data_IF_791823175918
#
_entry.id   IF_791823175918
#
_cell.length_a   1.000
_cell.length_b   1.000
_cell.length_c   1.000
_cell.angle_alpha   90.00
_cell.angle_beta   90.00
_cell.angle_gamma   90.00
#
_symmetry.space_group_name_H-M   'P 1'
#
loop_
_entity.id
_entity.type
_entity.pdbx_description
1 polymer ?
#
# COMPACT_ATOMS: atom_id res chain seq x y z
N UNK A 1 -26.07 -7.60 -28.84
CA UNK A 1 -25.81 -7.04 -30.31
C UNK A 1 -26.03 -5.92 -29.15
N UNK A 2 -24.42 -5.20 -29.12
CA UNK A 2 -24.36 -3.91 -28.40
C UNK A 2 -24.95 -2.67 -28.83
N UNK A 3 -25.43 -2.24 -28.43
CA UNK A 3 -25.80 -0.77 -29.79
C UNK A 3 -24.62 0.02 -29.94
N UNK A 4 -24.56 0.31 -31.73
CA UNK A 4 -23.15 0.98 -31.91
C UNK A 4 -23.68 2.43 -32.19
N UNK A 5 -23.04 3.20 -30.96
CA UNK A 5 -22.51 4.47 -30.81
C UNK A 5 -22.27 5.43 -32.18
N UNK A 6 -23.28 5.79 -32.99
CA UNK A 6 -22.89 6.08 -34.47
C UNK A 6 -22.60 7.65 -34.11
N UNK A 7 -22.81 8.70 -33.31
CA UNK A 7 -22.74 9.97 -33.19
C UNK A 7 -22.29 10.75 -31.96
N UNK A 8 -21.59 11.47 -31.93
CA UNK A 8 -20.83 12.44 -30.87
C UNK A 8 -21.79 13.36 -30.57
N UNK A 9 -22.71 13.81 -29.32
CA UNK A 9 -23.73 14.59 -29.58
C UNK A 9 -23.28 15.85 -30.22
N UNK A 10 -22.30 15.93 -30.06
CA UNK A 10 -21.83 17.69 -30.86
C UNK A 10 -21.23 17.96 -31.91
N UNK A 11 -20.91 17.17 -32.73
CA UNK A 11 -20.34 16.50 -33.86
C UNK A 11 -20.30 15.25 -34.77
N UNK A 12 -21.28 15.37 -35.31
CA UNK A 12 -22.09 14.22 -35.98
C UNK A 12 -20.99 13.57 -37.04
N UNK A 13 -19.66 14.18 -37.47
CA UNK A 13 -18.52 13.95 -38.09
C UNK A 13 -17.58 13.02 -37.60
N UNK A 14 -17.73 12.93 -36.34
CA UNK A 14 -16.77 12.37 -35.35
C UNK A 14 -17.00 10.74 -35.60
N UNK A 15 -16.00 10.23 -35.94
CA UNK A 15 -16.68 8.73 -35.21
C UNK A 15 -15.61 8.38 -33.95
N UNK A 16 -16.04 7.89 -32.92
CA UNK A 16 -15.85 6.94 -31.82
C UNK A 16 -14.30 6.11 -32.09
N UNK A 17 -13.56 6.32 -31.43
CA UNK A 17 -12.11 5.36 -31.85
C UNK A 17 -11.57 4.38 -30.79
N UNK A 18 -12.55 4.22 -29.66
CA UNK A 18 -12.76 2.90 -28.64
C UNK A 18 -13.61 3.00 -27.80
N UNK A 19 -14.17 2.59 -27.40
CA UNK A 19 -14.59 2.57 -26.28
C UNK A 19 -14.19 1.44 -25.38
N UNK A 20 -14.47 1.51 -24.09
CA UNK A 20 -13.77 0.88 -22.95
C UNK A 20 -14.70 1.23 -21.36
N UNK A 21 -15.73 0.10 -21.54
CA UNK A 21 -16.75 -0.07 -20.44
C UNK A 21 -15.54 0.28 -18.88
N UNK A 22 -16.43 1.33 -18.44
CA UNK A 22 -15.81 1.49 -16.59
C UNK A 22 -16.09 -0.37 -15.82
N UNK A 23 -15.32 -0.93 -15.72
CA UNK A 23 -15.84 -2.18 -14.74
C UNK A 23 -14.51 -1.87 -13.44
N UNK A 24 -15.15 -2.62 -12.12
CA UNK A 24 -14.03 -2.67 -11.29
C UNK A 24 -13.23 -3.62 -11.52
N UNK A 25 -12.43 -3.77 -11.04
CA UNK A 25 -10.69 -4.97 -10.98
C UNK A 25 -11.46 -5.51 -9.62
N UNK A 26 -12.27 -6.96 -9.94
CA UNK A 26 -12.60 -7.81 -8.59
C UNK A 26 -11.44 -8.30 -7.45
N UNK A 27 -10.35 -8.53 -8.54
CA UNK A 27 -8.91 -9.34 -8.03
C UNK A 27 -7.99 -8.61 -7.65
N UNK A 28 -7.94 -7.11 -8.37
CA UNK A 28 -7.16 -5.86 -8.00
C UNK A 28 -7.30 -5.33 -6.21
N UNK A 29 -8.01 -5.62 -5.74
CA UNK A 29 -7.89 -5.18 -4.48
C UNK A 29 -6.78 -5.64 -3.40
N UNK A 30 -6.28 -4.73 -2.66
CA UNK A 30 -5.63 -5.19 -1.83
C UNK A 30 -6.29 -5.27 -1.03
N UNK A 31 -4.74 -5.95 0.42
CA UNK A 31 -5.75 -6.20 1.95
C UNK A 31 -6.76 -4.79 2.06
N UNK A 32 -6.01 -3.77 2.24
CA UNK A 32 -6.84 -2.55 2.96
C UNK A 32 -8.19 -2.06 2.33
N UNK A 33 -8.17 -2.53 1.11
CA UNK A 33 -9.38 -2.34 0.00
C UNK A 33 -9.63 -1.47 -1.18
N UNK A 34 -8.03 -0.89 -1.29
CA UNK A 34 -7.45 0.19 -1.97
C UNK A 34 -6.30 1.13 -1.57
N UNK A 35 -5.64 1.68 -2.54
CA UNK A 35 -4.66 2.46 -2.63
C UNK A 35 -4.37 3.74 -1.80
N UNK A 36 -3.04 3.94 -1.91
CA UNK A 36 -2.42 4.89 -0.91
C UNK A 36 -1.87 5.63 -2.32
N UNK A 37 -1.90 7.04 -2.55
CA UNK A 37 -1.49 8.31 -3.02
C UNK A 37 -0.23 8.73 -2.21
N UNK A 38 0.71 8.91 -2.81
CA UNK A 38 2.05 9.70 -2.00
C UNK A 38 2.68 10.73 -3.19
N UNK A 39 2.35 12.12 -2.45
CA UNK A 39 3.55 12.91 -3.45
C UNK A 39 4.80 13.70 -2.20
N UNK A 40 5.93 13.85 -3.29
CA UNK A 40 6.97 14.17 -2.69
C UNK A 40 7.07 15.34 -2.95
N UNK A 41 7.04 16.47 -1.91
CA UNK A 41 7.76 17.88 -2.52
C UNK A 41 8.81 17.72 -2.88
N UNK A 42 9.46 17.12 -3.05
CA UNK A 42 11.01 17.18 -3.50
C UNK A 42 11.49 15.82 -4.11
N UNK A 43 12.18 15.39 -5.54
CA UNK A 43 12.25 14.19 -5.66
C UNK A 43 12.98 13.46 -4.85
N UNK A 44 12.91 12.39 -4.26
CA UNK A 44 13.29 11.15 -3.74
C UNK A 44 14.18 11.07 -3.86
N UNK A 45 14.91 10.70 -5.49
CA UNK A 45 15.85 9.91 -6.19
C UNK A 45 15.98 10.99 -7.10
N UNK A 46 17.49 11.07 -7.39
CA UNK A 46 17.64 12.08 -9.00
C UNK A 46 17.66 11.08 -9.69
N UNK A 47 16.95 11.86 -11.08
CA UNK A 47 17.01 11.01 -12.48
C UNK A 47 18.60 10.70 -12.51
N UNK A 48 18.86 9.81 -13.48
CA UNK A 48 20.23 9.20 -14.53
C UNK A 48 19.56 9.15 -15.61
N UNK A 49 20.95 9.78 -16.04
CA UNK A 49 20.59 10.12 -17.41
C UNK A 49 19.04 10.77 -18.68
N UNK A 50 18.12 11.36 -17.48
CA UNK A 50 17.74 12.00 -17.82
C UNK A 50 16.30 10.98 -17.28
N UNK A 51 16.92 9.98 -16.80
CA UNK A 51 16.09 8.37 -16.33
C UNK A 51 14.99 8.28 -15.38
N UNK A 52 14.29 8.39 -15.13
CA UNK A 52 13.43 7.69 -13.73
C UNK A 52 14.30 6.35 -12.98
N UNK A 53 14.67 6.83 -12.28
CA UNK A 53 15.49 5.60 -11.14
C UNK A 53 14.11 4.34 -10.80
N UNK A 54 14.62 3.03 -11.21
CA UNK A 54 13.56 2.04 -11.12
C UNK A 54 13.02 1.24 -10.24
N UNK A 55 14.17 1.77 -9.21
CA UNK A 55 14.00 1.03 -7.95
C UNK A 55 12.63 2.13 -7.20
N UNK A 56 12.30 3.01 -7.49
CA UNK A 56 11.48 3.64 -7.11
C UNK A 56 9.71 3.28 -6.97
N UNK A 57 10.08 2.07 -8.72
CA UNK A 57 8.73 0.97 -8.59
C UNK A 57 8.30 0.02 -7.98
N UNK A 58 9.53 0.24 -6.91
CA UNK A 58 9.66 -1.06 -5.92
C UNK A 58 10.22 -1.00 -4.29
N UNK A 59 9.57 0.52 -4.20
CA UNK A 59 10.15 0.81 -2.92
C UNK A 59 9.38 1.19 -2.07
N UNK A 60 9.91 0.71 -1.01
CA UNK A 60 8.41 0.89 0.11
C UNK A 60 9.32 2.20 1.11
N UNK A 61 7.58 2.60 1.57
CA UNK A 61 7.41 3.44 2.70
C UNK A 61 6.60 2.67 3.34
N UNK A 62 7.81 2.79 4.62
CA UNK A 62 7.70 2.46 5.80
C UNK A 62 6.75 3.29 7.03
N UNK A 63 5.74 3.38 7.49
CA UNK A 63 5.53 4.13 8.60
C UNK A 63 6.37 4.21 9.76
N UNK A 64 6.30 5.69 10.14
CA UNK A 64 7.32 6.11 11.85
C UNK A 64 6.85 6.83 12.39
N UNK A 65 6.88 6.68 13.94
CA UNK A 65 6.62 7.35 14.70
C UNK A 65 7.21 8.88 14.57
N UNK A 66 6.43 10.15 14.41
CA UNK A 66 6.68 11.12 14.38
C UNK A 66 7.62 11.72 15.79
N UNK A 67 8.16 12.88 15.80
CA UNK A 67 8.67 13.52 16.78
C UNK A 67 7.41 13.46 18.03
N UNK A 68 8.59 13.55 19.36
CA UNK A 68 7.70 12.63 20.96
C UNK A 68 6.82 14.71 20.30
N UNK A 69 7.42 15.72 20.46
CA UNK A 69 6.39 16.97 20.18
C UNK A 69 5.53 17.08 19.35
N UNK A 70 5.68 16.61 18.27
CA UNK A 70 4.24 16.42 17.27
C UNK A 70 3.43 15.87 18.16
N UNK A 71 3.57 14.37 18.13
CA UNK A 71 2.51 13.21 19.29
C UNK A 71 1.74 14.76 20.72
N UNK A 72 2.34 15.31 21.23
CA UNK A 72 2.05 16.21 22.09
C UNK A 72 1.50 17.04 21.71
N UNK A 73 1.75 18.24 20.79
CA UNK A 73 1.23 19.01 20.01
C UNK A 73 -0.44 18.10 19.79
N UNK A 74 -0.51 17.23 18.82
CA UNK A 74 -1.61 16.85 18.46
C UNK A 74 -2.67 16.30 19.66
N UNK A 75 -2.29 15.60 20.94
CA UNK A 75 -2.88 14.80 21.47
C UNK A 75 -3.54 16.24 22.59
N UNK A 76 -2.37 17.38 22.57
CA UNK A 76 -3.11 18.91 22.79
C UNK A 76 -4.48 19.50 22.39
N UNK A 77 -4.44 19.43 20.90
CA UNK A 77 -5.59 19.77 19.91
C UNK A 77 -6.52 19.05 19.84
N UNK A 78 -6.00 17.78 20.20
CA UNK A 78 -7.40 16.76 20.04
C UNK A 78 -8.30 16.46 21.53
N UNK A 79 -7.40 16.77 22.40
CA UNK A 79 -8.10 17.31 24.05
C UNK A 79 -8.65 18.65 23.85
N UNK A 80 -8.30 19.61 22.90
CA UNK A 80 -9.48 20.88 23.42
C UNK A 80 -10.33 21.04 22.13
N UNK A 81 -10.02 19.96 20.98
CA UNK A 81 -11.25 19.58 20.11
C UNK A 81 -12.49 19.04 20.91
N UNK A 82 -12.25 18.06 21.52
CA UNK A 82 -12.82 16.73 22.11
C UNK A 82 -13.76 17.78 23.48
N UNK A 83 -13.07 18.71 24.16
CA UNK A 83 -13.60 19.88 24.87
C UNK A 83 -14.31 20.70 24.34
N UNK A 84 -14.05 21.21 23.13
CA UNK A 84 -14.77 22.17 22.94
C UNK A 84 -14.86 22.51 21.10
N UNK A 85 -15.73 21.42 20.61
CA UNK A 85 -15.37 21.42 18.95
C UNK A 85 -16.15 22.43 18.16
N UNK A 86 -16.86 23.25 18.87
CA UNK A 86 -17.46 24.84 18.15
C UNK A 86 -15.92 25.79 18.07
N UNK A 87 -15.10 25.80 19.05
CA UNK A 87 -14.01 26.49 19.13
C UNK A 87 -12.76 25.66 18.10
N UNK A 88 -12.38 24.81 18.67
CA UNK A 88 -11.02 24.17 17.88
C UNK A 88 -11.28 23.55 16.66
N UNK A 89 -10.80 23.58 15.55
CA UNK A 89 -11.39 22.47 14.96
C UNK A 89 -10.26 21.04 15.11
N UNK A 90 -10.99 20.28 14.10
CA UNK A 90 -10.49 19.00 14.14
C UNK A 90 -8.73 19.07 13.64
N UNK A 91 -7.97 18.55 14.39
CA UNK A 91 -6.45 18.25 13.94
C UNK A 91 -6.44 17.26 12.98
N UNK A 92 -6.93 16.52 12.86
CA UNK A 92 -7.27 15.30 12.03
C UNK A 92 -6.16 14.51 12.29
N UNK A 93 -6.02 13.46 11.48
CA UNK A 93 -4.94 11.92 11.61
C UNK A 93 -3.93 12.23 12.12
N UNK A 94 -3.32 11.35 12.81
CA UNK A 94 -1.68 11.78 13.72
C UNK A 94 -0.71 11.76 11.82
N UNK A 95 -0.07 13.04 11.94
CA UNK A 95 0.79 12.96 10.83
C UNK A 95 1.97 12.23 11.42
N UNK A 96 1.88 10.93 10.79
CA UNK A 96 3.21 9.81 10.57
C UNK A 96 3.85 10.54 9.91
N UNK A 97 5.57 10.22 10.04
CA UNK A 97 6.56 9.93 9.44
C UNK A 97 6.63 8.82 8.61
N UNK A 98 7.65 8.99 7.61
CA UNK A 98 7.98 7.77 6.57
C UNK A 98 9.02 7.43 6.11
N UNK A 99 9.49 6.50 6.51
CA UNK A 99 10.90 5.97 6.01
C UNK A 99 10.68 5.68 4.54
N UNK A 100 11.46 5.98 3.71
CA UNK A 100 11.85 5.55 2.56
C UNK A 100 13.13 4.61 1.94
N UNK A 101 12.80 3.15 1.87
CA UNK A 101 13.59 2.16 1.41
C UNK A 101 13.75 1.82 0.05
N UNK A 102 14.47 1.33 -0.64
CA UNK A 102 15.36 1.22 -2.12
C UNK A 102 15.79 0.21 -1.96
N UNK A 103 15.70 -0.60 -3.07
CA UNK A 103 16.53 -1.85 -3.01
C UNK A 103 18.18 -1.63 -3.60
N UNK A 104 18.78 -2.38 -3.15
CA UNK A 104 20.24 -2.75 -2.88
C UNK A 104 20.52 -2.22 -3.77
N UNK A 105 20.80 -3.01 -5.51
CA UNK A 105 21.33 -2.64 -6.59
C UNK A 105 20.21 -2.07 -7.51
N UNK A 106 20.41 -1.36 -8.01
CA UNK A 106 20.07 -1.02 -9.85
C UNK A 106 20.00 -1.59 -10.60
N UNK A 107 18.83 -1.72 -10.95
CA UNK A 107 18.21 -3.08 -11.89
C UNK A 107 17.03 -4.41 -10.96
N UNK A 108 17.57 -3.88 -9.66
CA UNK A 108 17.34 -5.55 -9.25
C UNK A 108 15.57 -4.68 -8.77
N UNK A 109 14.85 -4.10 -9.45
CA UNK A 109 13.22 -3.96 -10.09
C UNK A 109 12.70 -4.73 -10.61
N UNK A 110 13.62 -5.12 -11.52
CA UNK A 110 12.97 -6.09 -12.47
C UNK A 110 12.91 -7.99 -11.48
N UNK A 111 14.17 -7.97 -10.94
CA UNK A 111 13.70 -9.35 -10.30
C UNK A 111 12.61 -9.14 -9.58
N UNK A 112 12.42 -7.91 -8.80
CA UNK A 112 11.75 -7.80 -7.44
C UNK A 112 10.11 -8.06 -8.25
N UNK A 113 10.19 -6.90 -9.54
CA UNK A 113 8.86 -7.35 -10.64
C UNK A 113 8.21 -8.31 -10.52
N UNK A 114 9.32 -9.43 -11.11
CA UNK A 114 8.85 -10.80 -11.47
C UNK A 114 8.04 -11.27 -10.33
N UNK A 115 9.33 -11.24 -8.87
CA UNK A 115 8.55 -12.31 -7.99
C UNK A 115 6.89 -11.87 -7.14
N UNK A 116 6.42 -10.77 -7.48
CA UNK A 116 5.89 -9.93 -6.75
C UNK A 116 4.50 -9.75 -8.07
N UNK A 117 4.76 -10.70 -9.29
CA UNK A 117 3.90 -10.55 -10.30
C UNK A 117 3.08 -12.41 -10.59
N UNK A 118 1.81 -12.40 -10.29
CA UNK A 118 0.80 -12.97 -10.25
C UNK A 118 0.81 -14.16 -11.43
N UNK A 119 0.55 -13.43 -12.55
CA UNK A 119 0.60 -13.90 -13.82
C UNK A 119 1.89 -14.27 -14.28
N UNK A 120 3.32 -14.62 -13.50
CA UNK A 120 4.21 -15.21 -13.86
C UNK A 120 4.38 -16.27 -13.32
N UNK A 121 4.52 -17.28 -13.94
CA UNK A 121 4.81 -19.03 -13.43
C UNK A 121 6.25 -19.49 -12.89
N UNK A 122 7.14 -18.41 -12.95
CA UNK A 122 7.98 -18.49 -12.03
C UNK A 122 8.74 -17.54 -12.02
N UNK A 123 7.44 -17.08 -10.46
CA UNK A 123 7.72 -15.99 -9.96
C UNK A 123 8.45 -16.52 -8.71
N UNK A 124 8.30 -18.08 -7.91
CA UNK A 124 8.65 -18.39 -6.93
C UNK A 124 10.51 -18.69 -7.30
N UNK A 125 10.81 -18.68 -8.41
CA UNK A 125 11.95 -19.24 -8.87
C UNK A 125 12.74 -18.26 -7.77
N UNK A 126 13.77 -19.40 -7.26
CA UNK A 126 15.10 -18.69 -6.50
C UNK A 126 16.29 -17.36 -7.16
N UNK A 127 16.39 -17.21 -8.55
CA UNK A 127 17.16 -16.55 -9.37
C UNK A 127 15.90 -15.22 -9.56
N UNK A 128 14.90 -15.29 -8.95
CA UNK A 128 14.03 -13.92 -8.62
C UNK A 128 14.58 -12.70 -7.60
N UNK A 129 15.71 -13.27 -6.46
CA UNK A 129 15.60 -12.72 -5.55
C UNK A 129 17.18 -12.46 -5.18
N UNK A 130 17.37 -11.31 -4.82
CA UNK A 130 18.41 -9.96 -5.05
C UNK A 130 19.41 -10.94 -4.08
N UNK A 131 19.12 -11.47 -2.89
CA UNK A 131 20.16 -12.04 -1.88
C UNK A 131 19.33 -13.65 -1.14
N UNK A 132 20.49 -13.80 -0.28
CA UNK A 132 20.40 -15.57 0.29
C UNK A 132 20.81 -15.48 1.46
N UNK A 133 20.04 -15.25 2.92
CA UNK A 133 20.68 -15.61 3.91
C UNK A 133 21.51 -16.72 4.43
N UNK A 134 22.11 -16.90 5.64
CA UNK A 134 23.09 -18.03 6.14
C UNK A 134 22.36 -19.16 6.12
N UNK A 135 20.92 -19.22 6.19
CA UNK A 135 19.77 -20.34 6.55
C UNK A 135 19.37 -20.60 4.89
N UNK A 136 19.78 -20.18 4.41
CA UNK A 136 19.12 -20.25 2.53
C UNK A 136 18.11 -19.75 2.16
N UNK A 137 17.63 -18.61 3.26
CA UNK A 137 16.18 -18.02 3.33
C UNK A 137 16.66 -16.49 1.84
N UNK A 138 15.38 -16.71 0.83
CA UNK A 138 15.60 -15.99 -0.17
C UNK A 138 15.15 -14.57 0.12
N UNK A 139 15.42 -13.42 0.03
CA UNK A 139 15.21 -12.52 -0.02
C UNK A 139 15.90 -11.05 -0.66
N UNK A 140 14.84 -9.89 -0.42
CA UNK A 140 15.00 -8.61 -1.54
C UNK A 140 15.51 -7.68 -0.40
N UNK A 141 16.56 -7.08 -0.61
CA UNK A 141 17.77 -6.33 0.15
C UNK A 141 17.30 -4.51 0.18
N UNK A 142 16.76 -3.70 0.94
CA UNK A 142 16.51 -3.00 0.73
C UNK A 142 17.31 -1.92 1.81
N UNK A 143 17.90 -1.06 1.80
CA UNK A 143 18.70 0.04 2.10
C UNK A 143 17.61 1.33 2.78
N UNK A 144 17.86 1.95 3.79
CA UNK A 144 17.09 3.15 3.87
C UNK A 144 17.67 4.34 3.50
N UNK A 145 17.18 5.02 2.43
CA UNK A 145 17.26 6.31 2.00
C UNK A 145 17.61 7.45 3.05
N UNK A 146 16.13 7.90 3.16
CA UNK A 146 15.89 9.16 4.04
C UNK A 146 14.38 9.23 5.03
N UNK A 147 13.97 9.85 6.29
CA UNK A 147 12.46 10.12 6.31
C UNK A 147 12.16 11.49 5.69
N UNK A 148 10.67 10.72 5.64
CA UNK A 148 9.62 11.77 5.35
C UNK A 148 8.68 12.38 5.90
N UNK A 149 8.64 14.05 6.75
CA UNK A 149 7.50 14.22 7.43
C UNK A 149 6.34 14.03 6.47
N UNK A 150 5.04 14.29 7.22
CA UNK A 150 3.52 14.41 6.53
C UNK A 150 3.75 15.72 6.44
N UNK A 151 3.22 16.47 5.58
CA UNK A 151 2.55 17.90 5.32
C UNK A 151 1.45 17.97 5.33
N UNK A 152 0.81 16.90 4.22
CA UNK A 152 -0.84 17.13 4.40
C UNK A 152 -1.75 15.58 4.40
N UNK A 153 -2.11 15.03 5.12
CA UNK A 153 -2.95 13.95 4.39
C UNK A 153 -4.18 14.07 4.64
N UNK A 154 -4.93 13.27 3.75
CA UNK A 154 -6.22 13.30 3.49
C UNK A 154 -6.49 11.85 4.01
N UNK A 155 -7.76 11.76 4.37
CA UNK A 155 -8.02 10.17 4.30
C UNK A 155 -9.58 10.21 3.99
N UNK A 156 -9.86 9.20 2.46
CA UNK A 156 -11.28 9.04 2.08
C UNK A 156 -12.10 8.00 3.04
N UNK A 157 -12.25 8.33 4.30
CA UNK A 157 -13.08 7.06 4.87
C UNK A 157 -14.17 7.07 4.29
N UNK A 158 -14.81 8.07 4.33
CA UNK A 158 -16.53 7.72 4.24
C UNK A 158 -16.77 7.92 3.03
N UNK A 159 -15.65 8.04 1.89
CA UNK A 159 -16.25 8.30 0.24
C UNK A 159 -15.01 7.16 -0.42
N UNK A 160 -14.89 5.82 -0.09
CA UNK A 160 -13.57 5.15 -0.76
C UNK A 160 -13.55 5.23 -2.25
N UNK A 161 -14.89 5.59 -2.93
CA UNK A 161 -14.67 5.70 -4.39
C UNK A 161 -14.23 7.06 -4.99
N UNK A 162 -14.24 8.09 -3.98
CA UNK A 162 -14.30 9.50 -4.55
C UNK A 162 -12.95 9.91 -5.45
N UNK A 163 -11.87 9.02 -5.06
CA UNK A 163 -10.71 9.49 -6.00
C UNK A 163 -10.48 7.83 -6.35
N UNK A 164 -10.24 7.68 -7.34
CA UNK A 164 -9.81 6.17 -8.40
C UNK A 164 -8.55 6.54 -9.16
N UNK A 165 -7.82 5.57 -9.54
CA UNK A 165 -6.68 5.02 -10.37
C UNK A 165 -7.89 4.64 -11.46
N UNK A 166 -7.50 4.69 -12.66
CA UNK A 166 -8.21 3.99 -13.86
C UNK A 166 -6.80 3.44 -15.00
N UNK A 167 -6.76 2.41 -15.23
CA UNK A 167 -6.05 2.20 -16.06
C UNK A 167 -6.98 1.10 -17.66
N UNK A 168 -6.52 1.84 -18.35
CA UNK A 168 -7.33 1.17 -19.42
C UNK A 168 -6.59 0.06 -20.49
N UNK A 169 -7.32 -0.50 -20.44
CA UNK A 169 -6.63 -2.26 -20.99
C UNK A 169 -7.38 -2.36 -22.15
N UNK A 170 -6.76 -3.15 -23.02
CA UNK A 170 -7.24 -3.71 -24.30
C UNK A 170 -6.52 -5.30 -24.39
N UNK A 171 -6.60 -6.33 -24.72
CA UNK A 171 -6.20 -7.65 -24.99
C UNK A 171 -5.57 -7.53 -25.84
N UNK A 172 -5.80 -6.97 -27.12
CA UNK A 172 -5.46 -6.97 -28.37
C UNK A 172 -4.21 -6.01 -28.41
N UNK A 173 -3.76 -5.17 -27.39
CA UNK A 173 -2.39 -4.47 -27.19
C UNK A 173 -1.87 -4.79 -25.84
N UNK A 174 -1.78 -6.01 -25.37
CA UNK A 174 -1.12 -6.52 -24.08
C UNK A 174 -0.39 -7.03 -24.56
N UNK A 175 1.20 -6.57 -24.24
CA UNK A 175 2.62 -7.09 -24.48
C UNK A 175 3.16 -8.04 -23.29
N UNK A 176 1.96 -8.31 -22.11
CA UNK A 176 2.76 -8.97 -20.74
C UNK A 176 1.68 -9.71 -20.84
N UNK A 177 1.73 -10.94 -20.11
CA UNK A 177 0.87 -11.76 -18.91
C UNK A 177 0.47 -11.20 -18.24
N UNK A 178 -1.12 -10.56 -18.24
CA UNK A 178 -2.02 -10.16 -17.29
C UNK A 178 -2.98 -10.85 -16.88
N UNK A 179 -3.91 -10.65 -15.51
CA UNK A 179 -4.68 -11.43 -15.59
C UNK A 179 -6.27 -10.84 -15.90
N UNK A 180 -5.71 -9.94 -16.26
CA UNK A 180 -6.93 -8.72 -16.86
C UNK A 180 -7.67 -9.51 -18.75
N UNK A 181 -8.71 -10.01 -18.92
CA UNK A 181 -8.61 -10.61 -19.75
C UNK A 181 -9.71 -10.13 -20.64
N UNK A 182 -10.25 -9.03 -20.20
CA UNK A 182 -11.66 -7.91 -21.13
C UNK A 182 -11.23 -6.64 -21.15
N UNK A 183 -11.16 -6.31 -22.32
CA UNK A 183 -11.25 -4.81 -23.18
C UNK A 183 -12.22 -3.88 -22.11
N UNK A 184 -11.30 -2.60 -21.24
CA UNK A 184 -12.57 -2.09 -20.12
C UNK A 184 -11.36 -1.13 -19.70
N UNK A 185 -12.06 -0.27 -18.90
CA UNK A 185 -11.22 1.06 -17.88
C UNK A 185 -11.74 0.26 -16.57
N UNK A 186 -10.49 -0.48 -16.32
CA UNK A 186 -10.47 -0.77 -14.55
C UNK A 186 -10.39 0.30 -13.73
N UNK A 187 -11.20 0.14 -12.76
CA UNK A 187 -10.81 1.70 -11.13
C UNK A 187 -10.13 0.57 -10.33
N UNK A 188 -9.25 1.43 -9.59
CA UNK A 188 -8.67 1.37 -8.75
C UNK A 188 -9.05 2.45 -7.26
N UNK A 189 -9.77 2.19 -6.14
CA UNK A 189 -9.80 2.88 -5.14
C UNK A 189 -8.54 3.75 -4.56
N UNK A 190 -8.73 5.09 -4.49
CA UNK A 190 -7.51 5.53 -3.53
C UNK A 190 -8.03 6.27 -2.32
N UNK A 191 -7.56 5.31 -1.15
CA UNK A 191 -8.20 5.59 0.07
C UNK A 191 -7.44 6.88 1.11
N UNK A 192 -6.60 7.07 0.50
CA UNK A 192 -5.99 8.18 0.83
C UNK A 192 -4.82 9.16 0.35
N UNK A 193 -4.72 10.45 0.11
CA UNK A 193 -3.63 11.26 -0.65
C UNK A 193 -2.72 11.83 0.49
N UNK A 194 -1.44 11.21 0.60
CA UNK A 194 -0.13 12.02 1.60
C UNK A 194 0.78 12.82 0.93
N UNK A 195 1.21 14.19 1.09
CA UNK A 195 1.74 15.13 0.62
C UNK A 195 3.27 14.66 1.38
N UNK A 196 4.47 14.50 1.23
CA UNK A 196 5.77 14.31 1.78
C UNK A 196 6.70 15.34 1.50
N UNK A 197 6.81 16.05 2.55
CA UNK A 197 8.19 16.99 2.60
C UNK A 197 9.55 16.21 3.51
N UNK A 198 11.06 16.53 2.90
CA UNK A 198 11.82 16.16 3.34
C UNK A 198 12.00 17.06 5.45
N UNK A 199 12.22 15.99 6.17
CA UNK A 199 12.32 16.17 7.12
C UNK A 199 12.86 17.01 7.81
N UNK A 200 12.78 18.24 8.48
CA UNK A 200 13.81 19.77 8.84
C UNK A 200 14.40 19.33 10.00
N UNK A 201 14.50 18.61 10.78
CA UNK A 201 15.32 17.80 11.94
C UNK A 201 16.88 18.50 11.76
N UNK A 202 17.30 17.78 10.98
CA UNK A 202 18.20 17.36 10.24
C UNK A 202 19.01 19.11 9.57
N UNK A 203 17.96 19.84 8.81
CA UNK A 203 19.06 21.07 8.24
C UNK A 203 19.18 22.28 9.34
N UNK A 204 18.06 21.94 10.88
CA UNK A 204 18.37 22.90 11.86
C UNK A 204 19.87 22.58 12.72
N UNK A 205 19.43 20.83 12.83
CA UNK A 205 20.71 20.76 13.52
C UNK A 205 22.34 20.20 12.67
N UNK A 206 21.98 20.19 11.44
CA UNK A 206 23.34 20.70 10.89
C UNK A 206 23.92 22.35 10.52
N UNK A 207 22.82 23.36 11.02
CA UNK A 207 22.85 24.94 10.71
C UNK A 207 23.75 25.16 12.01
N UNK A 208 23.47 24.39 13.15
CA UNK A 208 23.64 24.62 14.82
C UNK A 208 22.91 25.45 15.24
N UNK A 209 21.85 25.53 14.62
CA UNK A 209 20.47 26.91 15.50
C UNK A 209 19.42 25.95 16.33
N UNK A 210 19.98 24.66 16.78
CA UNK A 210 18.97 24.39 17.49
C UNK A 210 19.41 24.06 19.50
N UNK A 211 18.46 24.72 20.47
CA UNK A 211 19.04 24.44 21.54
C UNK A 211 18.63 23.17 21.93
N UNK A 212 18.55 22.19 21.39
CA UNK A 212 18.14 20.37 22.05
C UNK A 212 18.49 19.90 21.20
N UNK A 213 19.73 18.83 21.12
CA UNK A 213 20.29 17.69 20.17
C UNK A 213 19.53 17.50 19.94
N UNK A 214 18.83 17.14 18.65
CA UNK A 214 18.45 16.22 17.68
C UNK A 214 18.87 14.57 18.25
N UNK A 215 17.98 13.89 19.28
CA UNK A 215 17.93 12.68 19.07
C UNK A 215 17.86 12.27 18.12
N UNK A 216 19.38 11.91 18.03
CA UNK A 216 18.70 10.63 16.62
C UNK A 216 18.15 9.42 16.95
N UNK A 217 17.13 9.08 16.48
CA UNK A 217 16.38 8.40 16.73
C UNK A 217 17.58 6.83 17.03
N UNK A 218 17.62 6.69 18.29
CA UNK A 218 18.41 5.27 18.53
C UNK A 218 18.16 4.11 18.30
N UNK A 219 16.67 3.58 17.32
CA UNK A 219 16.44 2.75 17.01
C UNK A 219 15.96 2.57 15.23
N UNK A 220 16.78 3.45 15.17
CA UNK A 220 16.54 3.47 13.09
C UNK A 220 16.64 2.58 12.57
N UNK A 221 15.98 1.98 11.98
CA UNK A 221 16.06 0.82 10.99
C UNK A 221 16.94 1.31 9.70
N UNK A 222 18.60 0.85 9.40
CA UNK A 222 19.00 1.19 8.19
C UNK A 222 18.79 0.30 7.28
N UNK A 223 18.16 -0.88 7.41
CA UNK A 223 17.90 -2.02 5.93
C UNK A 223 16.87 -2.64 6.53
N UNK A 224 15.85 -3.47 5.87
CA UNK A 224 15.31 -4.29 6.06
C UNK A 224 15.63 -5.71 5.00
N UNK A 225 14.61 -6.71 5.13
CA UNK A 225 15.26 -7.67 4.19
C UNK A 225 13.39 -8.19 3.83
N UNK A 226 13.14 -8.32 2.44
CA UNK A 226 11.73 -8.71 2.11
C UNK A 226 11.92 -9.92 1.87
N UNK A 227 11.05 -11.03 2.11
CA UNK A 227 10.12 -12.00 1.23
C UNK A 227 9.02 -12.17 0.42
N UNK A 228 8.71 -12.50 -0.38
CA UNK A 228 7.46 -12.88 -0.94
C UNK A 228 6.89 -13.74 -0.69
N UNK A 229 5.59 -13.61 -0.20
CA UNK A 229 4.62 -15.03 0.54
C UNK A 229 3.19 -14.83 -0.37
N UNK A 230 2.59 -15.71 -0.48
CA UNK A 230 1.14 -15.88 -0.93
C UNK A 230 0.23 -15.51 0.43
N UNK A 231 -1.10 -14.50 0.26
CA UNK A 231 -1.89 -14.12 1.32
C UNK A 231 -2.39 -14.76 2.29
N UNK A 232 -2.09 -15.06 3.50
CA UNK A 232 -2.78 -16.12 4.54
C UNK A 232 -4.29 -16.01 4.20
N UNK A 233 -4.69 -16.90 4.92
CA UNK A 233 -6.50 -16.96 4.99
C UNK A 233 -7.35 -15.89 5.48
N UNK A 234 -6.58 -15.07 6.18
CA UNK A 234 -7.07 -14.01 6.98
C UNK A 234 -7.07 -12.70 5.98
N UNK A 235 -5.59 -12.36 5.52
CA UNK A 235 -5.90 -11.88 4.26
C UNK A 235 -6.74 -11.68 2.84
N UNK A 236 -6.63 -13.35 2.66
CA UNK A 236 -7.85 -13.67 1.81
C UNK A 236 -9.05 -13.05 2.06
N UNK A 237 -9.56 -13.74 3.37
CA UNK A 237 -10.86 -13.32 3.47
C UNK A 237 -11.14 -11.76 3.02
N UNK A 238 -10.26 -10.96 4.12
CA UNK A 238 -10.19 -9.67 3.84
C UNK A 238 -10.19 -8.42 2.27
N UNK A 239 -9.52 -9.06 1.30
CA UNK A 239 -9.91 -9.01 0.14
C UNK A 239 -11.20 -9.46 -0.19
N UNK A 240 -11.48 -10.40 -0.17
CA UNK A 240 -13.35 -11.10 -0.51
C UNK A 240 -13.78 -10.37 0.16
N UNK A 241 -13.70 -9.95 1.46
CA UNK A 241 -14.71 -8.97 1.70
C UNK A 241 -14.85 -7.29 1.04
N UNK A 242 -13.57 -7.13 0.70
CA UNK A 242 -13.83 -5.90 -0.25
C UNK A 242 -14.19 -6.42 -1.45
N UNK A 243 -14.11 -6.96 -1.37
CA UNK A 243 -14.45 -7.61 -3.31
C UNK A 243 -16.58 -7.45 -3.09
N UNK A 244 -16.70 -8.39 -2.17
CA UNK A 244 -18.09 -8.42 -1.73
C UNK A 244 -18.68 -7.07 -1.63
N UNK A 245 -18.03 -6.41 -1.73
CA UNK A 245 -19.05 -4.70 -1.48
C UNK A 245 -19.32 -4.53 -3.01
N UNK A 246 -18.47 -4.74 -3.98
CA UNK A 246 -18.81 -4.33 -5.09
C UNK A 246 -19.04 -5.56 -6.06
N UNK A 247 -19.30 -6.75 -5.59
CA UNK A 247 -20.09 -7.90 -6.55
C UNK A 247 -20.76 -8.26 -5.65
N UNK A 248 -21.96 -8.56 -5.96
CA UNK A 248 -23.32 -8.93 -5.14
C UNK A 248 -23.66 -10.11 -5.16
N UNK A 249 -22.99 -10.76 -6.63
CA UNK A 249 -23.03 -12.29 -6.72
C UNK A 249 -22.36 -12.95 -5.94
N UNK A 250 -20.76 -12.53 -5.99
CA UNK A 250 -19.65 -12.80 -5.23
C UNK A 250 -20.25 -12.84 -3.55
N UNK A 251 -20.99 -11.70 -2.90
CA UNK A 251 -21.34 -11.46 -1.74
C UNK A 251 -22.44 -12.46 -0.85
N UNK A 252 -23.25 -13.17 -1.92
CA UNK A 252 -23.46 -14.41 -1.31
C UNK A 252 -23.69 -15.62 -0.82
N UNK A 253 -22.00 -15.60 -1.48
CA UNK A 253 -21.28 -16.89 -1.40
C UNK A 253 -20.11 -16.89 -1.33
N UNK A 254 -19.94 -15.90 -0.24
CA UNK A 254 -18.31 -15.18 0.54
C UNK A 254 -18.18 -16.66 1.58
N UNK A 255 -17.10 -16.95 1.34
CA UNK A 255 -16.26 -18.09 3.03
C UNK A 255 -16.49 -17.39 3.95
N UNK A 256 -16.63 -18.44 5.00
CA UNK A 256 -16.77 -18.07 6.53
C UNK A 256 -15.52 -17.76 6.72
N UNK A 257 -15.66 -16.52 8.00
CA UNK A 257 -14.24 -15.86 8.28
C UNK A 257 -13.18 -16.99 9.02
N UNK A 258 -12.15 -17.48 8.78
CA UNK A 258 -11.22 -18.00 9.31
C UNK A 258 -11.14 -18.13 10.65
N UNK A 259 -11.29 -19.01 11.18
CA UNK A 259 -11.14 -18.95 13.01
C UNK A 259 -10.01 -18.16 13.64
N UNK A 260 -10.21 -17.95 14.35
CA UNK A 260 -9.29 -17.11 14.70
C UNK A 260 -8.01 -17.53 15.48
N UNK A 261 -7.23 -17.46 15.75
CA UNK A 261 -6.15 -18.05 15.88
C UNK A 261 -5.85 -18.48 17.54
N UNK A 262 -6.98 -17.27 18.20
CA UNK A 262 -7.60 -17.66 19.72
C UNK A 262 -8.48 -18.68 20.04
N UNK A 263 -9.36 -19.25 18.67
CA UNK A 263 -9.86 -20.70 18.67
C UNK A 263 -8.91 -21.96 18.61
N UNK A 264 -8.40 -22.03 18.31
CA UNK A 264 -7.45 -22.84 17.67
C UNK A 264 -6.94 -23.22 19.53
N UNK A 265 -6.43 -22.51 20.37
CA UNK A 265 -5.81 -22.80 21.60
C UNK A 265 -6.36 -23.20 22.43
N UNK A 266 -8.16 -22.84 22.41
CA UNK A 266 -9.17 -23.27 23.78
C UNK A 266 -9.32 -25.04 23.04
N UNK A 267 -9.22 -25.70 21.90
CA UNK A 267 -9.63 -26.68 21.42
C UNK A 267 -8.44 -27.70 21.77
N UNK A 268 -7.53 -27.35 21.94
CA UNK A 268 -5.78 -28.27 22.31
C UNK A 268 -6.07 -28.71 24.20
N UNK A 269 -6.67 -27.06 24.57
CA UNK A 269 -6.38 -27.13 26.18
C UNK A 269 -7.73 -28.13 26.82
N UNK A 270 -8.82 -28.08 26.45
CA UNK A 270 -9.91 -28.82 26.21
C UNK A 270 -9.87 -30.43 26.14
N UNK A 271 -8.79 -30.89 25.69
CA UNK A 271 -8.35 -32.05 24.77
C UNK A 271 -7.34 -33.04 25.80
N UNK A 272 -7.06 -32.20 26.90
CA UNK A 272 -5.77 -33.11 27.92
C UNK A 272 -6.17 -33.19 29.59
N UNK A 273 -7.42 -32.89 29.35
CA UNK A 273 -8.19 -32.88 31.02
C UNK A 273 -8.60 -34.00 31.17
N UNK A 274 -8.91 -35.14 30.71
CA UNK A 274 -9.77 -36.48 31.14
C UNK A 274 -8.78 -37.45 31.65
N UNK A 275 -8.42 -38.10 32.42
CA UNK A 275 -7.81 -39.06 33.09
C UNK A 275 -7.48 -39.26 34.48
N UNK A 276 -8.65 -39.69 35.34
CA UNK A 276 -8.60 -40.63 36.85
C UNK A 276 -7.59 -40.71 37.32
N UNK A 277 -6.93 -40.76 38.66
CA UNK A 277 -7.11 -42.02 39.34
C UNK A 277 -6.65 -41.52 41.31
N UNK A 278 -7.60 -41.11 42.00
CA UNK A 278 -6.84 -41.20 43.51
C UNK A 278 -6.70 -42.94 43.35
N UNK A 279 -6.05 -43.69 44.63
CA UNK A 279 -6.73 -43.72 45.80
C UNK A 279 -5.40 -42.77 46.86
#
# INVERSE_FOLDING_TARGET
>A
MPGQISCIPDNPNLKPVGLFPIIPDLDGFPDPGGFLQFKFDKAPVQASAGKRDDRMDVAILLPSAPEERVCQEHASKTALHKANPSLYPDPGPIPWDYDLFLAEKEGSAKKIKNSLSLSNPNRDDADNYTHEGPDGTKYHRYDRLRTYATSTQVLNTDQKYKDIGLVLFDPAQATQDTRLTQKAAYYYPILGKTRLKPERSRTIAQAGLAPTRAKAKEEQVHQIQVSVRDPNPDETYKRASHRAQVDSKFAKNMPSPPASAEEVIKDDIDAEGDEVHSP
#
